data_IF_287458711747
#
_entry.id   IF_287458711747
#
_cell.length_a   1.000
_cell.length_b   1.000
_cell.length_c   1.000
_cell.angle_alpha   90.00
_cell.angle_beta   90.00
_cell.angle_gamma   90.00
#
_symmetry.space_group_name_H-M   'P 1'
#
loop_
_entity.id
_entity.type
_entity.pdbx_description
1 polymer ?
#
# COMPACT_ATOMS: atom_id res chain seq x y z
N UNK A 1 -30.75 39.38 76.72
CA UNK A 1 -30.83 37.80 76.20
C UNK A 1 -29.41 37.77 75.52
N UNK A 2 -28.87 36.63 75.80
CA UNK A 2 -27.61 36.27 74.75
C UNK A 2 -28.20 35.29 74.00
N UNK A 3 -28.22 36.14 72.21
CA UNK A 3 -28.19 35.40 71.10
C UNK A 3 -27.92 34.03 70.84
N UNK A 4 -28.52 32.89 71.54
CA UNK A 4 -27.85 31.27 71.11
C UNK A 4 -27.98 31.27 69.78
N UNK A 5 -26.28 30.94 69.03
CA UNK A 5 -26.38 30.46 67.78
C UNK A 5 -26.56 28.79 68.09
N UNK A 6 -27.38 28.80 67.00
CA UNK A 6 -28.03 27.38 66.42
C UNK A 6 -26.46 26.62 65.98
N UNK A 7 -26.31 25.70 66.39
CA UNK A 7 -24.82 24.78 65.78
C UNK A 7 -25.52 24.13 64.60
N UNK A 8 -26.54 24.41 64.44
CA UNK A 8 -27.15 23.35 63.32
C UNK A 8 -27.53 23.74 62.13
N UNK A 9 -26.96 25.51 61.87
CA UNK A 9 -27.06 26.00 60.78
C UNK A 9 -25.73 25.89 60.43
N UNK A 10 -24.64 25.97 61.06
CA UNK A 10 -22.76 25.78 60.60
C UNK A 10 -22.61 24.23 59.63
N UNK A 11 -23.05 23.01 60.50
CA UNK A 11 -23.20 22.07 59.89
C UNK A 11 -23.77 21.72 58.45
N UNK A 12 -25.12 22.41 58.65
CA UNK A 12 -25.76 22.33 57.13
C UNK A 12 -25.00 23.05 55.80
N UNK A 13 -24.49 24.60 56.36
CA UNK A 13 -23.46 25.10 55.28
C UNK A 13 -22.30 24.66 55.11
N UNK A 14 -21.63 23.62 55.79
CA UNK A 14 -19.87 23.03 55.44
C UNK A 14 -20.28 22.15 54.40
N UNK A 15 -21.42 21.05 54.94
CA UNK A 15 -22.14 19.97 54.15
C UNK A 15 -22.19 20.36 52.57
N UNK A 16 -22.78 21.66 52.11
CA UNK A 16 -23.21 22.30 51.26
C UNK A 16 -22.27 22.50 50.65
N UNK A 17 -21.22 23.20 51.67
CA UNK A 17 -20.02 24.01 50.35
C UNK A 17 -19.09 22.70 49.93
N UNK A 18 -18.80 21.79 51.19
CA UNK A 18 -18.60 20.20 50.59
C UNK A 18 -18.88 19.68 49.14
N UNK A 19 -20.14 19.72 48.89
CA UNK A 19 -21.12 19.14 47.85
C UNK A 19 -20.88 20.28 46.73
N UNK A 20 -20.50 21.45 46.73
CA UNK A 20 -20.61 22.20 45.71
C UNK A 20 -19.06 22.20 45.51
N UNK A 21 -18.28 21.84 46.14
CA UNK A 21 -16.70 22.11 45.74
C UNK A 21 -16.79 20.93 44.93
N UNK A 22 -17.09 19.64 45.37
CA UNK A 22 -17.15 18.46 44.63
C UNK A 22 -17.63 17.87 43.46
N UNK A 23 -18.47 18.82 42.89
CA UNK A 23 -19.46 19.33 41.86
C UNK A 23 -18.37 19.71 41.02
N UNK A 24 -17.77 21.00 41.56
CA UNK A 24 -16.91 21.83 40.67
C UNK A 24 -15.70 21.33 39.73
N UNK A 25 -15.51 20.06 40.99
CA UNK A 25 -13.79 19.09 41.05
C UNK A 25 -14.18 18.12 39.60
N UNK A 26 -15.14 17.47 39.77
CA UNK A 26 -16.17 16.92 38.48
C UNK A 26 -16.46 17.43 37.26
N UNK A 27 -17.24 18.78 37.43
CA UNK A 27 -17.92 19.39 36.49
C UNK A 27 -16.87 19.99 35.49
N UNK A 28 -15.85 21.08 36.05
CA UNK A 28 -14.34 21.79 35.51
C UNK A 28 -14.04 20.26 34.72
N UNK A 29 -13.25 19.44 35.25
CA UNK A 29 -12.84 18.54 34.21
C UNK A 29 -13.43 17.93 32.70
N UNK A 30 -14.94 17.78 32.80
CA UNK A 30 -15.65 17.11 32.46
C UNK A 30 -16.09 18.03 30.69
N UNK A 31 -16.39 19.62 31.65
CA UNK A 31 -16.56 20.77 31.05
C UNK A 31 -14.93 20.51 29.38
N UNK A 32 -13.87 21.08 30.37
CA UNK A 32 -12.55 20.95 29.79
C UNK A 32 -12.17 19.99 28.75
N UNK A 33 -12.74 18.45 28.92
CA UNK A 33 -12.94 17.52 28.28
C UNK A 33 -13.66 17.42 26.79
N UNK A 34 -15.01 18.03 27.36
CA UNK A 34 -16.13 18.27 26.22
C UNK A 34 -15.42 19.11 25.45
N UNK A 35 -14.77 20.56 26.03
CA UNK A 35 -14.16 21.53 25.05
C UNK A 35 -12.87 20.70 24.31
N UNK A 36 -12.46 19.98 24.83
CA UNK A 36 -10.86 19.76 24.10
C UNK A 36 -11.70 18.58 22.94
N UNK A 37 -12.98 17.62 23.09
CA UNK A 37 -13.50 17.22 22.31
C UNK A 37 -13.81 18.07 21.03
N UNK A 38 -14.58 18.79 21.56
CA UNK A 38 -15.01 19.83 20.33
C UNK A 38 -14.08 20.73 19.73
N UNK A 39 -12.57 20.94 20.38
CA UNK A 39 -12.13 21.22 19.30
C UNK A 39 -11.07 20.55 18.68
N UNK A 40 -10.96 18.83 18.97
CA UNK A 40 -10.46 18.11 17.86
C UNK A 40 -11.90 18.31 16.89
N UNK A 41 -12.78 17.71 17.26
CA UNK A 41 -13.71 17.85 15.59
C UNK A 41 -14.22 19.39 15.03
N UNK A 42 -13.36 20.27 15.61
CA UNK A 42 -12.80 21.61 14.59
C UNK A 42 -11.24 22.14 14.06
N UNK A 43 -10.93 20.64 13.85
CA UNK A 43 -9.99 20.77 12.84
C UNK A 43 -10.97 21.26 11.73
N UNK A 44 -10.03 22.50 11.65
CA UNK A 44 -10.45 22.87 10.06
C UNK A 44 -10.15 22.06 9.22
N UNK A 45 -11.35 22.04 8.39
CA UNK A 45 -11.59 21.00 6.97
C UNK A 45 -9.97 21.18 6.39
N UNK A 46 -9.30 20.60 5.95
CA UNK A 46 -7.65 20.54 5.93
C UNK A 46 -8.08 21.73 4.79
N UNK A 47 -6.79 22.82 4.48
CA UNK A 47 -7.07 23.87 3.67
C UNK A 47 -6.84 23.69 2.35
N UNK A 48 -7.84 23.91 1.46
CA UNK A 48 -8.24 24.03 0.24
C UNK A 48 -6.79 23.17 -0.23
N UNK A 49 -6.50 22.25 -0.62
CA UNK A 49 -4.99 22.10 -1.68
C UNK A 49 -5.23 22.93 -2.64
N UNK A 50 -4.49 24.09 -2.51
CA UNK A 50 -4.52 25.09 -3.38
C UNK A 50 -4.14 24.24 -4.86
N UNK A 51 -4.83 24.79 -5.85
CA UNK A 51 -4.29 24.06 -7.33
C UNK A 51 -2.74 23.95 -7.28
N UNK A 52 -2.21 23.20 -7.16
CA UNK A 52 -0.59 23.16 -6.85
C UNK A 52 0.28 23.04 -7.99
N UNK A 53 0.78 24.23 -8.17
CA UNK A 53 1.81 24.72 -8.89
C UNK A 53 2.03 23.34 -9.79
N UNK A 54 2.11 23.05 -11.10
CA UNK A 54 2.39 22.01 -11.75
C UNK A 54 4.25 21.95 -11.18
N UNK A 55 4.45 20.70 -10.86
CA UNK A 55 6.03 21.02 -10.39
C UNK A 55 6.60 20.86 -11.81
N UNK A 56 7.28 21.39 -12.33
CA UNK A 56 8.19 20.83 -13.27
C UNK A 56 9.02 19.98 -13.43
N UNK A 57 8.86 19.15 -12.07
CA UNK A 57 9.46 17.98 -11.97
C UNK A 57 8.41 16.40 -11.51
N UNK A 58 8.73 15.66 -11.94
CA UNK A 58 7.80 14.53 -11.64
C UNK A 58 8.20 13.20 -11.42
N UNK A 59 7.81 12.30 -10.66
CA UNK A 59 8.11 10.78 -10.67
C UNK A 59 7.53 9.82 -11.60
N UNK A 60 7.86 8.85 -12.25
CA UNK A 60 7.45 8.14 -13.36
C UNK A 60 7.44 6.96 -12.34
N UNK A 61 6.10 6.22 -12.53
CA UNK A 61 5.63 4.61 -11.96
C UNK A 61 4.94 4.27 -13.30
N UNK A 62 5.67 2.73 -13.49
CA UNK A 62 5.23 1.72 -13.75
C UNK A 62 4.48 0.68 -12.83
N UNK A 63 3.13 0.96 -12.61
CA UNK A 63 2.68 0.23 -11.24
C UNK A 63 2.97 -1.55 -11.59
N UNK A 64 2.24 -2.11 -10.81
CA UNK A 64 2.28 -3.75 -10.76
C UNK A 64 0.95 -3.80 -11.61
N UNK A 65 0.21 -3.04 -11.69
CA UNK A 65 -1.11 -3.75 -12.50
C UNK A 65 -1.68 -2.33 -12.76
N UNK A 66 -3.18 -1.98 -13.42
CA UNK A 66 -4.10 -0.63 -13.65
C UNK A 66 -4.82 -1.31 -12.44
N UNK A 67 -4.72 -1.68 -11.49
CA UNK A 67 -5.56 -1.73 -10.41
C UNK A 67 -6.11 -0.12 -9.77
N UNK A 68 -6.91 0.28 -9.02
CA UNK A 68 -6.76 1.57 -8.58
C UNK A 68 -5.27 1.04 -7.13
N UNK A 69 -5.29 0.42 -6.24
CA UNK A 69 -4.33 0.50 -5.27
C UNK A 69 -3.03 0.33 -5.92
N UNK A 70 -2.58 -0.05 -7.31
CA UNK A 70 -1.04 -0.01 -7.70
C UNK A 70 -0.89 1.49 -8.21
N UNK A 71 -2.11 1.67 -8.47
CA UNK A 71 -2.23 2.90 -9.58
C UNK A 71 -2.41 4.28 -8.82
N UNK A 72 -4.03 4.18 -9.33
CA UNK A 72 -5.04 5.37 -8.45
C UNK A 72 -4.54 6.00 -7.11
N UNK A 73 -4.20 5.04 -5.92
CA UNK A 73 -3.95 5.68 -4.73
C UNK A 73 -2.14 6.23 -4.72
N UNK A 74 -1.77 5.61 -5.73
CA UNK A 74 -0.08 5.95 -5.24
C UNK A 74 -0.15 7.63 -6.17
N UNK A 75 -1.16 7.34 -7.32
CA UNK A 75 -1.21 9.02 -7.92
C UNK A 75 -1.77 9.91 -7.25
N UNK A 76 -2.76 9.51 -6.27
CA UNK A 76 -3.43 10.55 -4.86
C UNK A 76 -2.76 10.53 -4.06
N UNK A 77 -1.80 10.01 -3.58
CA UNK A 77 -0.64 9.95 -2.26
C UNK A 77 0.49 10.76 -2.81
N UNK A 78 1.01 10.78 -4.15
CA UNK A 78 1.54 11.59 -4.52
C UNK A 78 0.88 13.27 -4.65
N UNK A 79 -0.51 13.36 -5.05
CA UNK A 79 -0.73 14.67 -4.99
C UNK A 79 -0.71 15.20 -3.64
N UNK A 80 -1.29 14.05 -2.42
CA UNK A 80 -1.19 14.87 -1.16
C UNK A 80 0.42 15.15 -0.55
N UNK A 81 1.04 14.34 -1.36
CA UNK A 81 2.78 14.64 -0.90
C UNK A 81 3.68 15.90 -1.57
N UNK A 82 2.51 16.55 -2.42
CA UNK A 82 3.15 17.71 -3.31
C UNK A 82 4.08 16.88 -4.96
N UNK A 83 3.83 16.10 -5.15
CA UNK A 83 4.82 15.41 -6.03
C UNK A 83 3.69 14.74 -7.00
N UNK A 84 4.33 15.20 -8.38
CA UNK A 84 3.21 14.49 -9.73
C UNK A 84 3.81 13.14 -9.78
N UNK A 85 2.89 12.28 -9.91
CA UNK A 85 3.31 10.71 -9.92
C UNK A 85 2.36 10.34 -11.73
N UNK A 86 3.63 10.36 -12.82
CA UNK A 86 2.74 10.27 -14.09
C UNK A 86 3.20 8.45 -14.47
N UNK A 87 2.04 7.98 -15.02
CA UNK A 87 1.75 6.43 -14.85
C UNK A 87 1.61 6.52 -16.45
N UNK A 88 1.94 4.82 -17.37
CA UNK A 88 1.19 4.66 -18.12
C UNK A 88 0.13 5.54 -18.38
N UNK A 89 -0.20 5.63 -19.94
CA UNK A 89 -1.95 5.24 -20.53
C UNK A 89 -2.50 3.73 -20.40
N UNK A 90 -3.86 4.37 -20.07
CA UNK A 90 -4.42 2.91 -19.60
C UNK A 90 -4.75 1.77 -20.84
N UNK A 91 -4.46 2.69 -21.76
CA UNK A 91 -4.42 1.43 -23.22
C UNK A 91 -3.10 0.22 -23.00
N UNK A 92 -2.00 0.93 -22.98
CA UNK A 92 -0.82 0.08 -22.47
C UNK A 92 -0.89 -1.13 -21.18
N UNK A 93 -1.90 -0.10 -20.51
CA UNK A 93 -1.64 -1.21 -18.89
C UNK A 93 -2.66 -2.47 -18.96
N UNK A 94 -2.55 -3.43 -18.27
CA UNK A 94 -3.22 -4.59 -18.15
C UNK A 94 -4.91 -4.40 -17.31
N UNK A 95 -5.59 -4.96 -18.06
CA UNK A 95 -7.55 -4.88 -17.44
C UNK A 95 -7.55 -6.17 -17.31
N UNK A 96 -7.88 -6.85 -15.73
CA UNK A 96 -7.68 -8.09 -15.31
C UNK A 96 -6.95 -9.30 -15.70
N UNK A 97 -7.77 -10.30 -16.63
CA UNK A 97 -6.90 -11.35 -17.20
C UNK A 97 -6.09 -11.18 -18.33
N UNK A 98 -6.57 -9.26 -18.80
CA UNK A 98 -5.80 -9.22 -20.22
C UNK A 98 -4.23 -8.83 -19.63
N UNK A 99 -3.48 -8.99 -20.40
CA UNK A 99 -1.86 -8.53 -20.52
C UNK A 99 -1.55 -7.09 -20.87
N UNK A 100 -1.11 -6.33 -20.13
CA UNK A 100 -0.77 -5.02 -21.15
C UNK A 100 0.43 -5.23 -22.27
N UNK A 101 0.14 -4.21 -22.89
CA UNK A 101 1.49 -3.75 -23.68
C UNK A 101 2.62 -3.62 -23.23
N UNK A 102 3.23 -4.74 -23.22
CA UNK A 102 4.58 -4.17 -22.17
C UNK A 102 5.55 -3.81 -23.48
N UNK A 103 5.40 -4.07 -24.97
CA UNK A 103 6.50 -3.08 -25.81
C UNK A 103 5.70 -1.98 -25.85
N UNK A 104 4.75 -1.81 -25.71
CA UNK A 104 4.15 -0.46 -25.45
C UNK A 104 4.69 0.95 -24.70
N UNK A 105 4.42 0.12 -23.20
CA UNK A 105 4.91 0.39 -21.94
C UNK A 105 6.32 0.78 -21.98
N UNK A 106 7.16 0.13 -22.52
CA UNK A 106 8.59 0.52 -22.57
C UNK A 106 8.87 1.56 -23.53
N UNK A 107 8.07 1.38 -24.84
CA UNK A 107 8.20 2.70 -25.57
C UNK A 107 7.38 4.05 -24.84
N UNK A 108 6.72 3.65 -24.39
CA UNK A 108 6.35 5.47 -23.83
C UNK A 108 6.96 5.91 -22.58
N UNK A 109 7.84 4.97 -21.54
CA UNK A 109 9.11 5.12 -20.90
C UNK A 109 9.79 5.52 -21.05
N UNK A 110 10.81 5.29 -22.18
CA UNK A 110 11.40 6.12 -23.07
C UNK A 110 10.92 7.73 -23.34
N UNK A 111 10.07 7.87 -24.34
CA UNK A 111 9.59 8.69 -24.52
C UNK A 111 9.14 9.85 -23.15
N UNK A 112 8.61 9.60 -22.16
CA UNK A 112 8.33 9.98 -20.92
C UNK A 112 9.70 10.40 -20.56
N UNK A 113 10.62 9.69 -20.12
CA UNK A 113 11.52 10.30 -19.59
C UNK A 113 12.76 11.33 -20.27
N UNK A 114 12.32 10.82 -21.79
CA UNK A 114 13.14 11.85 -22.94
C UNK A 114 12.66 13.31 -22.32
N UNK A 115 11.66 13.55 -21.97
CA UNK A 115 11.03 15.31 -21.66
C UNK A 115 11.66 16.18 -20.54
N UNK A 116 13.12 15.34 -19.71
CA UNK A 116 13.94 15.79 -18.93
C UNK A 116 13.38 16.40 -17.54
N UNK A 117 12.21 15.70 -17.02
CA UNK A 117 11.32 16.39 -15.98
C UNK A 117 11.20 15.03 -15.19
N UNK A 118 11.74 14.19 -15.08
CA UNK A 118 11.86 13.27 -14.53
C UNK A 118 12.79 13.19 -12.80
N UNK A 119 11.96 13.09 -12.01
CA UNK A 119 12.80 12.85 -11.09
C UNK A 119 13.26 11.80 -10.35
N UNK A 120 12.18 10.62 -10.78
CA UNK A 120 12.54 9.15 -10.06
C UNK A 120 12.07 8.47 -11.28
N UNK A 121 11.99 6.99 -11.18
CA UNK A 121 11.51 6.26 -11.95
C UNK A 121 11.23 4.52 -10.92
N UNK A 122 9.99 4.51 -11.02
CA UNK A 122 9.94 3.37 -10.30
C UNK A 122 8.95 2.35 -11.02
N UNK A 123 9.89 1.16 -11.11
CA UNK A 123 9.39 -0.26 -12.22
C UNK A 123 8.89 -1.22 -11.58
N UNK A 124 7.44 -1.50 -12.01
CA UNK A 124 7.29 -2.79 -11.83
C UNK A 124 7.92 -4.10 -13.20
N UNK A 125 8.30 -5.10 -12.90
CA UNK A 125 8.93 -5.86 -13.32
C UNK A 125 8.55 -6.45 -13.82
N UNK A 126 7.36 -7.19 -12.90
CA UNK A 126 6.22 -7.92 -12.91
C UNK A 126 5.26 -7.61 -14.47
N UNK A 127 5.10 -6.14 -14.36
CA UNK A 127 4.18 -5.35 -15.64
C UNK A 127 5.25 -5.21 -16.80
N UNK A 128 6.73 -4.74 -16.73
CA UNK A 128 7.10 -5.12 -17.94
C UNK A 128 7.59 -6.10 -18.85
N UNK A 129 7.74 -6.94 -17.95
CA UNK A 129 8.29 -8.78 -18.76
C UNK A 129 6.67 -9.55 -19.12
N UNK A 130 5.90 -9.04 -18.06
CA UNK A 130 4.91 -10.30 -18.08
C UNK A 130 3.21 -9.44 -18.79
N UNK A 131 3.41 -8.06 -18.61
CA UNK A 131 2.25 -7.26 -18.68
C UNK A 131 0.90 -7.03 -17.54
N UNK A 132 1.30 -7.65 -16.41
CA UNK A 132 0.71 -7.29 -15.28
C UNK A 132 0.80 -8.60 -14.06
N UNK A 133 0.18 -8.27 -12.89
CA UNK A 133 0.36 -9.48 -12.06
C UNK A 133 -0.43 -10.78 -11.73
N UNK A 134 -1.57 -10.79 -12.60
CA UNK A 134 -2.39 -12.25 -13.32
C UNK A 134 -1.48 -12.88 -14.41
N UNK A 135 -1.14 -11.98 -15.40
CA UNK A 135 0.23 -13.08 -16.17
C UNK A 135 0.78 -13.14 -15.57
N UNK A 136 1.96 -12.50 -14.62
CA UNK A 136 3.23 -13.24 -14.19
C UNK A 136 3.16 -14.04 -13.52
N UNK A 137 1.48 -14.62 -13.37
CA UNK A 137 1.17 -16.04 -12.30
C UNK A 137 0.95 -17.03 -13.14
N UNK A 138 0.64 -16.83 -14.26
CA UNK A 138 0.33 -18.06 -15.85
C UNK A 138 1.70 -18.21 -16.32
N UNK A 139 2.06 -17.06 -17.12
CA UNK A 139 3.14 -17.14 -17.64
C UNK A 139 4.45 -17.07 -17.08
N UNK A 140 5.16 -17.98 -17.78
CA UNK A 140 6.72 -18.16 -17.68
C UNK A 140 7.17 -17.28 -18.39
N UNK A 141 7.91 -16.48 -18.26
CA UNK A 141 8.94 -16.09 -19.59
C UNK A 141 10.02 -16.78 -20.03
N UNK A 142 10.31 -16.36 -21.14
CA UNK A 142 11.57 -17.58 -22.07
C UNK A 142 13.05 -16.01 -21.52
N UNK A 143 13.94 -17.20 -22.27
CA UNK A 143 15.56 -16.59 -21.88
C UNK A 143 15.29 -15.48 -22.64
N UNK A 144 14.93 -15.27 -23.96
CA UNK A 144 14.94 -14.04 -24.81
C UNK A 144 14.25 -13.17 -24.40
N UNK A 145 13.04 -13.24 -23.80
CA UNK A 145 11.66 -12.32 -23.11
C UNK A 145 13.06 -11.61 -21.66
N UNK A 146 13.38 -12.27 -21.27
CA UNK A 146 14.09 -11.47 -20.03
C UNK A 146 15.32 -10.69 -20.83
N UNK A 147 15.92 -11.35 -21.32
CA UNK A 147 17.31 -10.55 -22.07
C UNK A 147 16.72 -8.76 -22.94
N UNK A 148 15.76 -9.37 -23.61
CA UNK A 148 14.99 -8.21 -24.00
C UNK A 148 14.85 -6.85 -22.90
N UNK A 149 14.46 -7.66 -21.70
CA UNK A 149 14.30 -6.76 -20.31
C UNK A 149 15.04 -6.21 -20.12
N UNK A 150 15.93 -6.67 -19.68
CA UNK A 150 17.94 -5.89 -19.43
C UNK A 150 18.51 -5.73 -20.34
N UNK A 151 18.19 -6.01 -21.37
CA UNK A 151 18.45 -4.32 -22.84
C UNK A 151 17.82 -3.56 -22.82
N UNK A 152 16.53 -3.19 -22.70
CA UNK A 152 15.67 -2.38 -22.41
C UNK A 152 16.19 -1.54 -21.02
N UNK A 153 16.45 -2.07 -19.68
CA UNK A 153 16.66 -1.44 -18.42
C UNK A 153 17.98 -0.93 -18.89
N UNK A 154 18.78 -1.47 -19.04
CA UNK A 154 20.50 -0.63 -19.71
C UNK A 154 20.32 0.13 -20.48
N UNK A 155 19.62 0.20 -21.83
CA UNK A 155 18.98 1.38 -22.60
C UNK A 155 18.46 2.88 -21.48
N UNK A 156 17.40 2.37 -20.97
CA UNK A 156 16.56 3.21 -20.39
C UNK A 156 17.77 3.90 -19.03
N UNK A 157 18.65 2.94 -18.69
CA UNK A 157 19.44 3.87 -17.46
C UNK A 157 20.63 4.84 -18.34
N UNK A 158 21.01 4.26 -19.44
CA UNK A 158 21.86 4.99 -19.96
C UNK A 158 21.47 6.29 -20.59
N UNK A 159 19.97 6.56 -21.28
CA UNK A 159 19.87 7.90 -21.51
C UNK A 159 19.07 8.22 -20.21
N UNK A 160 19.42 7.91 -19.06
CA UNK A 160 18.51 9.03 -17.82
C UNK A 160 19.86 8.54 -17.09
N UNK A 161 21.66 8.83 -17.13
CA UNK A 161 22.41 8.41 -16.36
C UNK A 161 22.11 8.92 -14.76
N UNK A 162 21.78 10.07 -14.60
CA UNK A 162 21.05 11.08 -13.39
C UNK A 162 20.17 10.99 -12.66
N UNK A 163 19.25 9.66 -13.21
CA UNK A 163 17.88 9.88 -12.68
C UNK A 163 17.86 8.64 -11.87
N UNK A 164 17.58 8.47 -10.68
CA UNK A 164 17.92 6.88 -9.89
C UNK A 164 16.30 6.32 -10.62
N UNK A 165 16.72 4.46 -10.55
CA UNK A 165 15.79 4.09 -11.23
C UNK A 165 15.13 2.91 -10.10
N UNK A 166 14.26 2.32 -9.65
CA UNK A 166 13.60 1.78 -8.70
C UNK A 166 13.17 0.87 -8.90
N UNK A 167 13.42 -0.59 -9.58
CA UNK A 167 12.75 -1.75 -9.73
C UNK A 167 12.54 -2.92 -8.62
N UNK A 168 11.04 -3.09 -8.49
CA UNK A 168 10.65 -3.90 -7.85
C UNK A 168 9.88 -5.17 -8.59
N UNK A 169 9.93 -6.26 -8.29
CA UNK A 169 9.07 -7.39 -8.87
C UNK A 169 8.67 -8.72 -7.52
N UNK A 170 7.50 -8.88 -7.57
CA UNK A 170 6.53 -9.41 -6.82
C UNK A 170 7.05 -11.11 -6.66
N UNK A 171 7.00 -11.44 -5.28
CA UNK A 171 6.80 -13.22 -4.99
C UNK A 171 5.72 -13.95 -4.85
N UNK A 172 5.32 -14.22 -6.40
CA UNK A 172 3.82 -14.65 -6.46
C UNK A 172 3.71 -15.64 -5.36
N UNK A 173 2.58 -15.34 -4.66
CA UNK A 173 1.91 -16.88 -3.90
C UNK A 173 1.62 -18.23 -4.88
N UNK A 174 1.91 -18.71 -4.03
CA UNK A 174 1.91 -21.10 -4.37
C UNK A 174 0.35 -21.11 -4.87
N UNK A 175 -0.81 -20.33 -4.34
CA UNK A 175 -1.86 -20.58 -4.99
C UNK A 175 -2.53 -20.38 -6.38
N UNK A 176 -2.04 -21.47 -7.38
CA UNK A 176 -3.14 -20.67 -8.29
C UNK A 176 -4.42 -19.86 -8.97
N UNK A 177 -4.36 -19.44 -10.00
CA UNK A 177 -5.60 -18.94 -10.21
C UNK A 177 -7.02 -19.67 -10.56
N UNK A 178 -8.21 -19.45 -10.39
CA UNK A 178 -9.17 -20.57 -11.03
C UNK A 178 -8.84 -20.75 -12.46
N UNK A 179 -8.55 -20.07 -13.34
CA UNK A 179 -8.20 -19.66 -14.76
C UNK A 179 -7.58 -20.74 -15.07
N UNK A 180 -6.62 -21.51 -14.21
CA UNK A 180 -5.10 -22.50 -14.99
C UNK A 180 -5.64 -23.50 -14.25
N UNK A 181 -5.41 -24.67 -14.96
CA UNK A 181 -4.95 -25.87 -14.60
C UNK A 181 -4.43 -26.09 -13.13
N UNK A 182 -4.52 -27.24 -12.81
CA UNK A 182 -4.26 -27.28 -11.22
C UNK A 182 -4.98 -26.23 -10.24
N UNK A 183 -5.31 -25.70 -10.28
CA UNK A 183 -6.48 -24.67 -9.18
C UNK A 183 -7.56 -25.69 -8.48
N UNK A 184 -7.68 -26.71 -8.81
CA UNK A 184 -8.84 -27.87 -7.92
C UNK A 184 -7.53 -28.61 -6.82
N UNK A 185 -6.31 -29.06 -7.49
CA UNK A 185 -5.25 -29.26 -6.81
C UNK A 185 -4.50 -27.99 -5.51
N UNK A 186 -4.70 -26.92 -6.08
CA UNK A 186 -4.50 -25.82 -4.85
C UNK A 186 -3.56 -26.05 -3.70
N UNK A 187 -4.55 -26.98 -3.02
CA UNK A 187 -4.53 -27.53 -1.46
C UNK A 187 -3.58 -28.58 -1.17
N UNK A 188 -3.41 -29.32 -1.90
CA UNK A 188 -2.47 -30.29 -1.91
C UNK A 188 -0.97 -29.78 -2.47
N UNK A 189 -1.02 -29.15 -3.47
CA UNK A 189 -0.14 -27.80 -4.10
C UNK A 189 0.57 -27.34 -2.59
N UNK A 190 -0.01 -26.73 -1.97
CA UNK A 190 0.15 -25.64 -0.68
C UNK A 190 0.69 -26.76 0.19
N UNK A 191 0.19 -28.06 0.42
CA UNK A 191 0.91 -28.73 1.44
C UNK A 191 1.99 -29.37 1.21
N UNK A 192 1.89 -29.67 -0.22
CA UNK A 192 3.59 -30.35 -0.44
C UNK A 192 4.19 -29.34 -0.56
N UNK A 193 4.05 -27.80 -1.00
CA UNK A 193 5.18 -27.08 -1.11
C UNK A 193 5.66 -26.24 0.82
N UNK A 194 5.04 -26.46 1.69
CA UNK A 194 4.98 -26.56 3.10
C UNK A 194 6.18 -27.11 3.60
N UNK A 195 6.24 -28.71 3.41
CA UNK A 195 6.90 -30.00 3.63
C UNK A 195 8.25 -29.78 2.93
N UNK A 196 8.29 -29.65 1.83
CA UNK A 196 9.49 -29.15 0.94
C UNK A 196 10.01 -27.97 1.69
N UNK A 197 9.43 -27.05 1.94
CA UNK A 197 10.11 -25.75 2.74
C UNK A 197 10.54 -26.12 4.05
N UNK A 198 9.81 -27.18 4.67
CA UNK A 198 10.31 -27.47 6.26
C UNK A 198 11.40 -28.56 5.72
N UNK A 199 11.47 -29.40 4.46
CA UNK A 199 12.77 -30.35 4.60
C UNK A 199 13.86 -29.52 4.33
N UNK A 200 13.56 -28.33 3.24
CA UNK A 200 14.42 -27.71 3.02
C UNK A 200 15.44 -27.09 4.36
N UNK A 201 14.44 -26.54 5.06
CA UNK A 201 14.92 -26.00 6.85
C UNK A 201 15.42 -26.77 7.40
N UNK A 202 15.92 -27.89 6.97
CA UNK A 202 16.19 -29.03 8.34
C UNK A 202 15.28 -29.19 9.30
N UNK A 203 14.04 -28.99 9.43
CA UNK A 203 12.84 -29.65 10.07
C UNK A 203 12.13 -31.21 9.88
N UNK A 204 11.62 -31.33 10.69
CA UNK A 204 10.91 -32.82 10.92
C UNK A 204 9.96 -33.04 10.04
N UNK A 205 9.84 -33.72 8.91
CA UNK A 205 9.06 -33.71 7.84
C UNK A 205 8.00 -34.95 7.74
N UNK A 206 6.88 -35.18 7.26
CA UNK A 206 6.43 -36.46 7.27
C UNK A 206 6.83 -36.94 5.73
N UNK A 207 7.36 -38.08 5.86
CA UNK A 207 7.96 -37.95 4.07
C UNK A 207 6.71 -39.18 3.57
N UNK A 208 6.07 -39.66 4.28
CA UNK A 208 4.96 -40.23 3.72
C UNK A 208 3.83 -39.88 3.27
N UNK A 209 3.59 -38.54 3.79
CA UNK A 209 2.68 -37.59 3.10
C UNK A 209 3.13 -36.53 1.87
N UNK A 210 4.46 -36.11 2.10
CA UNK A 210 5.46 -35.76 1.03
C UNK A 210 5.36 -36.83 -0.49
N UNK A 211 5.42 -38.07 0.04
CA UNK A 211 5.44 -38.60 -1.11
C UNK A 211 4.28 -38.68 -1.73
N UNK A 212 3.57 -39.07 -1.00
CA UNK A 212 1.60 -38.91 -1.73
C UNK A 212 1.66 -37.46 -2.13
N UNK A 213 1.76 -36.53 -1.65
CA UNK A 213 1.60 -35.80 -2.20
C UNK A 213 1.85 -35.05 -3.57
N UNK A 214 3.47 -35.30 -3.78
CA UNK A 214 4.13 -35.58 -4.56
C UNK A 214 3.72 -36.27 -6.18
N UNK A 215 2.72 -37.50 -5.38
CA UNK A 215 2.11 -38.50 -6.67
C UNK A 215 0.94 -37.83 -7.09
N UNK A 216 0.26 -36.67 -6.79
CA UNK A 216 -0.81 -36.10 -6.84
C UNK A 216 -0.41 -34.93 -7.82
N UNK A 217 0.89 -34.26 -7.86
CA UNK A 217 0.85 -32.97 -8.44
C UNK A 217 1.79 -33.33 -9.18
#
# INVERSE_FOLDING_TARGET
VPKVWNESEGISLERYRKRSALLILVLVPLLALGLWNLRALHHPAGTPISPQETTEHHVVLVPLDGRPPCRQFVIDAGRIGGTEVVTPPHELQDYYSQSGDTKGMRRWLLAETAKGQTEAIFLSIDQLLYGGLLTAREKQATPAEVEELLAFLHELHAANPAVPIYAFSILPRLTPQDTIDGYDERRDIMAYSRLVGRQAAGLPVDEEKLAALKAKI
#
